data_IF_576874895085
#
_entry.id   IF_576874895085
#
_cell.length_a   1.000
_cell.length_b   1.000
_cell.length_c   1.000
_cell.angle_alpha   90.00
_cell.angle_beta   90.00
_cell.angle_gamma   90.00
#
_symmetry.space_group_name_H-M   'P 1'
#
loop_
_entity.id
_entity.type
_entity.pdbx_description
1 polymer ?
#
# COMPACT_ATOMS: atom_id res chain seq x y z
N UNK A 1 25.82 -17.64 5.30
CA UNK A 1 25.00 -17.97 4.81
C UNK A 1 24.35 -18.23 3.68
N UNK A 2 23.72 -18.99 2.45
CA UNK A 2 23.88 -19.35 1.38
C UNK A 2 22.64 -17.69 0.80
N UNK A 3 22.86 -17.05 -0.04
CA UNK A 3 21.67 -16.07 -0.68
C UNK A 3 20.64 -16.82 -1.39
N UNK A 4 20.32 -18.06 -1.75
CA UNK A 4 19.22 -18.73 -1.54
C UNK A 4 18.57 -18.97 -0.39
N UNK A 5 19.22 -19.30 0.53
CA UNK A 5 18.38 -19.73 1.87
C UNK A 5 17.82 -18.52 2.65
N UNK A 6 18.57 -16.91 2.20
CA UNK A 6 18.35 -15.82 2.64
C UNK A 6 16.46 -15.30 1.26
N UNK A 7 17.11 -15.58 0.59
CA UNK A 7 15.70 -15.57 -0.25
C UNK A 7 14.93 -16.44 -0.30
N UNK A 8 14.54 -17.73 0.26
CA UNK A 8 13.32 -18.57 0.27
C UNK A 8 12.78 -18.02 1.77
N UNK A 9 14.02 -17.64 2.93
CA UNK A 9 12.76 -17.05 4.09
C UNK A 9 12.37 -15.92 3.55
N UNK A 10 13.09 -15.06 3.07
CA UNK A 10 11.54 -14.07 2.67
C UNK A 10 10.63 -14.30 1.79
N UNK A 11 10.75 -14.97 0.82
CA UNK A 11 9.76 -15.68 0.05
C UNK A 11 8.83 -16.04 0.73
N UNK A 12 8.80 -17.11 1.93
CA UNK A 12 8.13 -17.32 2.86
C UNK A 12 7.36 -16.79 4.03
N UNK A 13 8.12 -15.72 4.55
CA UNK A 13 7.23 -14.99 5.03
C UNK A 13 6.49 -13.64 4.89
N UNK A 14 7.00 -13.58 3.37
CA UNK A 14 6.23 -12.82 2.71
C UNK A 14 4.32 -13.18 2.14
N UNK A 15 4.73 -14.88 1.54
CA UNK A 15 3.68 -15.25 1.79
C UNK A 15 2.64 -15.92 2.95
N UNK A 16 3.65 -15.93 4.05
CA UNK A 16 2.52 -15.73 5.73
C UNK A 16 1.34 -14.87 5.95
N UNK A 17 2.72 -13.21 4.98
CA UNK A 17 2.36 -11.96 5.42
C UNK A 17 1.07 -11.87 4.76
N UNK A 18 0.82 -12.21 3.39
CA UNK A 18 -0.33 -11.95 2.51
C UNK A 18 -1.48 -13.00 3.08
N UNK A 19 -1.06 -14.78 3.18
CA UNK A 19 -2.35 -15.19 3.47
C UNK A 19 -3.07 -14.85 4.28
N UNK A 20 -2.25 -14.52 5.53
CA UNK A 20 -2.96 -13.99 7.02
C UNK A 20 -3.95 -12.77 6.28
N UNK A 21 -3.34 -11.60 5.83
CA UNK A 21 -4.12 -10.54 5.26
C UNK A 21 -5.68 -11.15 4.83
N UNK A 22 -4.82 -11.97 3.86
CA UNK A 22 -6.41 -12.49 2.94
C UNK A 22 -7.57 -13.21 4.04
N UNK A 23 -6.88 -14.02 5.04
CA UNK A 23 -7.75 -14.48 5.91
C UNK A 23 -8.52 -13.62 6.62
N UNK A 24 -8.15 -12.73 6.91
CA UNK A 24 -8.85 -11.65 7.73
C UNK A 24 -9.79 -11.07 7.02
N UNK A 25 -9.65 -10.94 5.77
CA UNK A 25 -10.53 -9.82 4.75
C UNK A 25 -11.74 -10.78 4.36
N UNK A 26 -11.25 -11.80 4.02
CA UNK A 26 -12.41 -12.71 3.63
C UNK A 26 -12.93 -13.53 4.97
N UNK A 27 -12.79 -13.66 6.27
CA UNK A 27 -13.52 -13.60 6.86
C UNK A 27 -14.42 -12.54 7.51
N UNK A 28 -14.31 -11.22 7.11
CA UNK A 28 -15.08 -10.33 7.73
C UNK A 28 -15.91 -10.00 6.09
N UNK A 29 -15.72 -10.52 5.10
CA UNK A 29 -16.06 -9.86 4.04
C UNK A 29 -15.20 -8.38 3.05
N UNK A 30 -14.22 -8.55 3.43
CA UNK A 30 -13.68 -7.47 3.66
C UNK A 30 -12.92 -7.59 1.87
N UNK A 31 -12.67 -5.96 1.08
CA UNK A 31 -12.02 -5.98 0.11
C UNK A 31 -11.32 -5.12 -0.08
N UNK A 32 -10.24 -5.17 -0.48
CA UNK A 32 -8.69 -4.00 -1.21
C UNK A 32 -8.27 -4.14 -2.15
N UNK A 33 -8.07 -2.62 -2.34
CA UNK A 33 -7.45 -2.08 -3.53
C UNK A 33 -6.47 -1.19 -3.35
N UNK A 34 -5.35 -1.27 -4.89
CA UNK A 34 -4.36 -0.34 -4.99
C UNK A 34 -3.97 0.45 -5.67
N UNK A 35 -3.46 1.90 -4.93
CA UNK A 35 -3.32 3.15 -5.63
C UNK A 35 -1.57 2.99 -6.00
N UNK A 36 -0.60 2.78 -6.65
CA UNK A 36 0.54 2.40 -6.84
C UNK A 36 1.48 3.66 -7.79
N UNK A 37 2.17 4.06 -7.23
CA UNK A 37 3.25 5.10 -8.00
C UNK A 37 4.61 4.43 -8.39
N UNK A 38 5.78 4.48 -7.56
CA UNK A 38 6.63 3.99 -7.54
C UNK A 38 7.18 2.10 -7.71
N UNK A 39 5.99 1.76 -7.29
CA UNK A 39 5.89 0.21 -7.04
C UNK A 39 5.34 -0.66 -8.28
N UNK A 40 4.38 0.56 -9.35
CA UNK A 40 4.35 0.42 -10.61
C UNK A 40 3.61 -1.19 -10.90
N UNK A 41 2.45 -1.22 -9.92
CA UNK A 41 2.18 -3.09 -9.94
C UNK A 41 2.00 -3.95 -9.39
N UNK A 42 3.86 -3.46 -8.16
CA UNK A 42 4.20 -5.08 -7.89
C UNK A 42 3.21 -5.37 -6.11
N UNK A 43 2.88 -4.20 -5.89
CA UNK A 43 2.00 -4.66 -4.95
C UNK A 43 0.51 -4.74 -4.97
N UNK A 44 -0.01 -4.31 -6.03
CA UNK A 44 -1.07 -5.51 -6.72
C UNK A 44 -0.88 -7.05 -7.07
N UNK A 45 -0.28 -7.05 -7.83
CA UNK A 45 0.90 -7.89 -7.84
C UNK A 45 0.86 -9.24 -7.12
N UNK A 46 1.58 -8.45 -6.01
CA UNK A 46 2.03 -9.23 -4.86
C UNK A 46 1.12 -9.95 -3.78
N UNK A 47 -0.38 -9.32 -3.90
CA UNK A 47 -1.77 -9.09 -3.27
C UNK A 47 -2.19 -10.54 -4.39
N UNK A 48 -2.50 -9.95 -5.87
CA UNK A 48 -3.10 -11.42 -6.05
C UNK A 48 -2.17 -12.92 -6.33
N UNK A 49 -0.94 -12.83 -6.06
CA UNK A 49 -0.10 -13.94 -5.80
C UNK A 49 -0.54 -15.00 -5.18
N UNK A 50 -1.93 -14.61 -3.78
CA UNK A 50 -2.62 -15.80 -2.87
C UNK A 50 -3.34 -16.47 -3.59
N UNK A 51 -4.03 -17.92 -3.33
CA UNK A 51 -4.54 -18.28 -3.53
C UNK A 51 -6.26 -17.32 -3.46
N UNK A 52 -6.82 -17.51 -3.74
CA UNK A 52 -8.51 -16.79 -3.83
C UNK A 52 -8.69 -15.33 -3.49
N UNK A 53 -7.59 -14.54 -4.28
CA UNK A 53 -7.44 -13.24 -4.74
C UNK A 53 -8.86 -12.27 -4.77
N UNK A 54 -9.35 -13.34 -5.93
CA UNK A 54 -10.90 -12.94 -6.41
C UNK A 54 -11.42 -12.38 -5.35
N UNK A 55 -11.41 -13.17 -4.45
CA UNK A 55 -12.49 -12.81 -3.46
C UNK A 55 -12.53 -11.66 -2.52
N UNK A 56 -11.06 -11.09 -2.14
CA UNK A 56 -10.82 -9.92 -1.28
C UNK A 56 -10.06 -8.67 -2.53
N UNK A 57 -9.18 -8.96 -3.16
CA UNK A 57 -8.73 -7.93 -4.33
C UNK A 57 -10.00 -7.52 -5.34
N UNK A 58 -9.73 -5.88 -5.02
CA UNK A 58 -10.82 -5.34 -6.37
C UNK A 58 -10.32 -5.13 -7.24
N UNK A 59 -8.98 -4.97 -7.13
CA UNK A 59 -8.29 -4.10 -7.96
C UNK A 59 -7.08 -3.26 -7.73
N UNK A 60 -6.15 -2.49 -8.79
CA UNK A 60 -5.24 -1.60 -8.69
C UNK A 60 -4.88 -0.62 -9.47
N UNK A 61 -4.83 0.54 -8.97
CA UNK A 61 -4.55 1.36 -10.00
C UNK A 61 -3.04 2.09 -9.84
N UNK A 62 -2.48 2.08 -11.14
CA UNK A 62 -1.07 2.70 -11.61
C UNK A 62 -0.65 4.21 -11.47
N UNK A 63 -0.49 4.88 -10.85
CA UNK A 63 -0.70 6.70 -11.06
C UNK A 63 0.35 7.06 -11.16
N UNK A 64 1.31 6.47 -11.74
CA UNK A 64 2.92 6.91 -12.47
C UNK A 64 2.67 8.13 -12.23
N UNK A 65 2.25 9.02 -13.06
CA UNK A 65 2.39 10.46 -13.79
C UNK A 65 1.71 11.45 -13.08
N UNK A 66 1.86 12.17 -12.26
CA UNK A 66 1.22 12.97 -11.18
C UNK A 66 0.04 13.57 -11.46
N UNK A 67 -0.63 14.10 -12.91
CA UNK A 67 -1.41 14.57 -13.06
C UNK A 67 -2.71 13.07 -12.84
N UNK A 68 -2.26 11.54 -12.64
CA UNK A 68 -3.12 11.03 -12.78
C UNK A 68 -3.59 10.46 -11.41
N UNK A 69 -2.44 11.39 -10.22
CA UNK A 69 -3.33 10.95 -9.02
C UNK A 69 -4.32 11.86 -8.52
N UNK A 70 -4.20 13.25 -9.31
CA UNK A 70 -5.72 13.99 -9.51
C UNK A 70 -7.04 13.36 -10.66
N UNK A 71 -6.91 13.15 -11.87
CA UNK A 71 -7.61 12.49 -12.37
C UNK A 71 -8.39 11.20 -12.28
N UNK A 72 -7.48 10.70 -11.80
CA UNK A 72 -7.78 9.00 -11.17
C UNK A 72 -8.24 8.60 -9.65
N UNK A 73 -7.59 9.14 -9.26
CA UNK A 73 -8.04 8.94 -7.55
C UNK A 73 -8.33 10.02 -6.89
N UNK A 74 -8.61 11.26 -7.44
CA UNK A 74 -9.02 12.43 -6.70
C UNK A 74 -8.21 13.43 -5.99
N UNK A 75 -7.10 13.03 -6.21
CA UNK A 75 -5.79 13.89 -5.24
C UNK A 75 -6.07 14.97 -5.60
N UNK A 76 -5.93 15.86 -4.62
CA UNK A 76 -6.10 17.59 -4.68
C UNK A 76 -5.51 18.12 -5.60
N UNK A 77 -5.59 18.56 -6.60
CA UNK A 77 -4.53 19.69 -7.23
C UNK A 77 -4.17 20.59 -7.24
N UNK A 78 -4.53 21.45 -6.18
CA UNK A 78 -3.91 22.47 -5.09
C UNK A 78 -2.36 21.63 -4.20
N UNK A 79 -2.91 20.51 -3.60
CA UNK A 79 -1.91 20.07 -2.54
C UNK A 79 -0.81 19.54 -3.58
N UNK A 80 -1.03 18.83 -5.08
CA UNK A 80 0.14 18.73 -6.15
C UNK A 80 0.75 19.62 -6.03
N UNK A 81 0.09 20.76 -6.92
CA UNK A 81 0.95 22.49 -7.30
C UNK A 81 1.92 22.55 -6.31
N UNK A 82 1.59 22.48 -5.09
CA UNK A 82 2.04 23.72 -4.13
C UNK A 82 3.51 22.43 -3.23
N UNK A 83 3.19 21.06 -3.31
CA UNK A 83 4.06 20.06 -2.26
C UNK A 83 4.58 19.11 -3.44
N UNK A 84 4.30 18.40 -4.31
CA UNK A 84 4.78 17.78 -5.08
C UNK A 84 3.91 16.78 -4.85
N UNK A 85 4.20 15.17 -5.46
CA UNK A 85 3.62 13.97 -5.49
C UNK A 85 3.88 13.25 -4.43
N UNK A 86 4.54 13.98 -3.68
CA UNK A 86 5.90 12.10 -2.61
C UNK A 86 5.41 13.05 -1.03
N UNK A 87 4.20 13.33 -0.88
CA UNK A 87 3.96 13.57 0.62
C UNK A 87 2.72 12.61 1.69
N UNK A 88 2.56 12.18 2.56
CA UNK A 88 2.12 11.50 3.80
C UNK A 88 0.51 11.97 2.97
N UNK A 89 0.01 13.53 2.86
CA UNK A 89 -1.02 13.83 2.46
C UNK A 89 -1.78 13.10 0.92
N UNK A 90 -0.66 13.01 0.23
CA UNK A 90 -0.79 12.79 -1.10
C UNK A 90 -0.88 10.86 -1.29
N UNK A 91 -0.31 10.24 0.02
CA UNK A 91 -0.56 8.89 -0.05
C UNK A 91 -1.96 8.87 0.51
N UNK A 92 -2.30 9.53 1.44
CA UNK A 92 -3.73 9.03 2.24
C UNK A 92 -4.50 9.38 1.18
N UNK A 93 -4.53 10.57 0.03
CA UNK A 93 -5.57 10.84 -0.77
C UNK A 93 -5.91 9.74 -1.62
N UNK A 94 -4.50 9.21 -2.23
CA UNK A 94 -4.65 8.53 -3.03
C UNK A 94 -5.36 6.92 -2.90
N UNK A 95 -4.75 6.23 -1.30
CA UNK A 95 -5.87 5.38 -0.61
C UNK A 95 -7.32 5.47 -0.79
N UNK A 96 -7.46 6.62 -0.55
CA UNK A 96 -8.64 7.22 -0.21
C UNK A 96 -9.64 6.70 -1.82
N UNK A 97 -8.98 7.67 -2.22
CA UNK A 97 -9.30 7.57 -3.86
C UNK A 97 -9.76 6.33 -4.61
N UNK A 98 -8.78 5.20 -4.41
CA UNK A 98 -8.86 4.23 -4.86
C UNK A 98 -9.92 2.97 -4.10
N UNK A 99 -9.80 3.32 -2.59
CA UNK A 99 -11.19 2.96 -2.17
C UNK A 99 -12.39 2.74 -2.45
N UNK A 100 -12.40 4.36 -2.87
CA UNK A 100 -14.27 4.85 -3.66
C UNK A 100 -14.13 4.17 -5.23
N UNK A 101 -12.70 4.27 -5.81
CA UNK A 101 -12.78 4.00 -7.34
C UNK A 101 -13.48 2.41 -7.34
N UNK A 102 -12.59 1.79 -6.46
CA UNK A 102 -12.39 -0.14 -6.79
C UNK A 102 -13.88 -0.29 -5.53
N UNK A 103 -14.98 0.58 -4.97
CA UNK A 103 -15.60 0.49 -4.18
C UNK A 103 -15.20 -0.80 -2.93
N UNK A 104 -13.76 -0.85 -2.38
CA UNK A 104 -13.41 -1.45 -1.61
C UNK A 104 -13.51 -1.53 -0.46
N UNK A 105 -13.50 -1.89 0.64
CA UNK A 105 -13.53 -1.20 2.17
C UNK A 105 -11.74 -0.97 2.65
N UNK A 106 -10.97 -1.24 2.29
CA UNK A 106 -9.38 -0.82 1.95
C UNK A 106 -8.42 -0.45 1.29
N UNK A 107 -8.32 0.80 0.81
CA UNK A 107 -7.55 1.55 -0.30
C UNK A 107 -6.22 1.83 0.71
N UNK A 108 -5.21 1.02 -0.30
CA UNK A 108 -3.76 0.65 0.19
C UNK A 108 -3.01 1.82 -0.77
N UNK A 109 -2.14 2.34 -0.28
CA UNK A 109 -1.60 3.38 -1.41
C UNK A 109 -0.11 3.47 -1.40
N UNK A 110 0.91 3.90 -2.12
CA UNK A 110 2.04 3.62 -2.30
C UNK A 110 2.77 5.05 -3.13
N UNK A 111 3.61 6.11 -2.53
CA UNK A 111 4.32 7.10 -3.15
C UNK A 111 5.59 7.45 -2.96
N UNK A 112 6.43 7.78 -3.74
CA UNK A 112 7.73 7.91 -2.99
C UNK A 112 9.09 8.01 -4.56
N UNK A 113 10.20 8.15 -3.98
CA UNK A 113 11.46 8.42 -4.95
C UNK A 113 12.50 7.27 -4.99
N UNK A 114 12.04 6.70 -5.58
CA UNK A 114 12.92 4.94 -5.91
C UNK A 114 14.20 5.38 -6.37
N UNK A 115 15.09 5.99 -7.00
CA UNK A 115 15.91 6.45 -7.09
C UNK A 115 16.08 6.35 -8.76
N UNK A 116 17.28 5.95 -9.23
CA UNK A 116 18.41 6.21 -8.48
C UNK A 116 18.57 7.96 -8.22
N UNK A 117 19.50 8.12 -7.21
CA UNK A 117 19.67 9.51 -7.31
C UNK A 117 18.19 10.04 -6.52
N UNK A 118 18.36 11.76 -5.96
CA UNK A 118 17.07 12.21 -5.43
C UNK A 118 16.60 12.72 -6.79
N UNK A 119 15.46 13.50 -6.66
CA UNK A 119 14.72 14.11 -7.51
C UNK A 119 13.86 15.35 -6.91
N UNK A 120 13.42 16.18 -7.80
CA UNK A 120 12.85 17.20 -7.30
C UNK A 120 11.34 17.49 -6.09
N UNK A 121 11.33 15.90 -6.17
CA UNK A 121 10.10 15.54 -5.18
C UNK A 121 10.56 14.80 -3.80
N UNK A 122 12.06 15.10 -3.61
CA UNK A 122 12.59 14.42 -2.72
C UNK A 122 13.26 13.50 -3.20
N UNK A 123 14.68 13.07 -1.54
CA UNK A 123 15.93 12.24 -1.59
C UNK A 123 15.54 10.42 -2.29
N UNK A 124 16.37 10.20 -2.71
CA UNK A 124 16.32 8.82 -3.30
C UNK A 124 15.90 8.38 -1.89
N UNK A 125 14.97 7.06 -1.71
CA UNK A 125 14.27 6.47 -0.78
C UNK A 125 13.21 6.74 0.12
N UNK A 126 12.94 8.49 -0.11
CA UNK A 126 11.76 8.51 0.01
C UNK A 126 10.41 8.41 -0.23
N UNK A 127 9.59 7.32 0.88
CA UNK A 127 8.73 6.92 0.42
C UNK A 127 7.41 6.88 1.39
N UNK A 128 6.05 7.54 1.30
CA UNK A 128 4.99 7.32 1.98
C UNK A 128 4.21 6.27 1.44
N UNK A 129 3.65 5.32 2.53
CA UNK A 129 3.09 4.57 2.40
C UNK A 129 1.41 4.57 2.85
N UNK A 130 0.28 4.53 2.94
CA UNK A 130 -1.03 4.68 3.43
C UNK A 130 -1.74 3.66 3.14
N UNK A 131 -2.91 3.75 4.44
CA UNK A 131 -4.04 2.66 4.28
C UNK A 131 -4.95 3.42 4.44
N UNK A 132 -6.47 3.11 4.05
CA UNK A 132 -7.46 3.84 4.60
C UNK A 132 -8.77 3.31 4.42
N UNK A 133 -9.00 2.19 5.42
CA UNK A 133 -10.40 1.79 5.91
C UNK A 133 -11.66 2.34 6.13
N UNK A 134 -12.48 1.34 6.79
CA UNK A 134 -13.62 1.82 6.94
C UNK A 134 -13.97 2.89 8.46
N UNK A 135 -13.39 2.67 9.43
CA UNK A 135 -12.77 3.14 10.63
C UNK A 135 -11.23 3.76 11.05
N UNK A 136 -10.41 2.87 10.58
CA UNK A 136 -9.10 2.98 10.61
C UNK A 136 -8.69 3.30 9.93
N UNK A 137 -7.00 4.53 9.81
CA UNK A 137 -6.08 4.46 8.82
C UNK A 137 -4.74 4.73 9.61
N UNK A 138 -4.01 4.68 8.01
CA UNK A 138 -2.45 4.89 8.72
C UNK A 138 -1.68 5.45 7.97
N UNK A 139 -0.48 6.39 7.87
CA UNK A 139 -0.09 6.78 6.86
C UNK A 139 1.49 6.55 7.67
N UNK A 140 2.91 5.98 6.57
CA UNK A 140 3.73 5.91 7.38
C UNK A 140 4.89 6.59 6.05
N UNK A 141 5.85 7.10 6.62
CA UNK A 141 6.99 7.82 5.83
C UNK A 141 8.06 6.57 5.87
N UNK A 142 9.04 6.58 5.16
CA UNK A 142 9.95 5.16 4.93
C UNK A 142 11.33 6.19 4.42
N UNK A 143 12.32 5.92 5.25
CA UNK A 143 13.45 6.49 4.43
C UNK A 143 14.33 5.02 4.26
N UNK A 144 14.31 4.56 3.05
CA UNK A 144 14.69 3.20 2.27
C UNK A 144 16.12 3.56 1.59
N UNK A 145 16.71 2.92 1.63
CA UNK A 145 18.39 2.66 0.93
C UNK A 145 18.51 1.19 -0.02
N UNK A 146 19.55 1.20 -0.45
CA UNK A 146 19.62 -0.29 -1.32
C UNK A 146 19.42 -0.11 -3.00
N UNK A 147 19.08 1.12 -3.45
CA UNK A 147 18.81 1.34 -4.67
C UNK A 147 17.18 0.92 -5.20
N UNK A 148 17.16 1.70 -6.48
CA UNK A 148 15.73 1.30 -7.17
C UNK A 148 14.80 0.08 -7.01
N UNK A 149 15.77 -1.44 -6.95
CA UNK A 149 14.92 -2.46 -6.56
C UNK A 149 14.97 -2.85 -5.29
N UNK A 150 15.61 -2.36 -4.71
CA UNK A 150 15.56 -2.89 -3.56
C UNK A 150 14.31 -1.59 -2.76
N UNK A 151 14.17 -0.20 -2.98
CA UNK A 151 13.35 0.40 -2.23
C UNK A 151 11.82 0.13 -3.23
N UNK A 152 11.79 -0.23 -4.30
CA UNK A 152 10.49 -1.24 -4.45
C UNK A 152 10.12 -2.16 -3.76
N UNK A 153 11.23 -3.58 -3.62
CA UNK A 153 10.61 -4.21 -3.14
C UNK A 153 10.38 -3.90 -1.48
N UNK A 154 11.01 -3.06 -0.95
CA UNK A 154 10.79 -2.81 0.33
C UNK A 154 9.88 -2.11 0.65
N UNK A 155 9.27 -1.15 -0.34
CA UNK A 155 7.93 -0.84 -0.13
C UNK A 155 7.10 -1.46 -0.24
N UNK A 156 6.54 -2.28 -0.58
CA UNK A 156 5.89 -3.01 -1.23
C UNK A 156 5.19 -4.37 0.57
N UNK A 157 6.78 -4.44 1.14
CA UNK A 157 6.68 -5.50 2.22
C UNK A 157 6.40 -4.54 3.05
N UNK A 158 6.34 -3.59 3.48
CA UNK A 158 5.86 -2.30 4.41
C UNK A 158 4.62 -1.51 4.05
N UNK A 159 3.87 -1.93 2.60
CA UNK A 159 2.79 -1.77 2.91
C UNK A 159 1.66 -2.75 3.07
N UNK A 160 2.26 -3.93 2.70
CA UNK A 160 1.43 -4.87 3.15
C UNK A 160 1.29 -5.25 4.83
N UNK A 161 2.87 -5.03 5.28
CA UNK A 161 2.62 -5.24 6.91
C UNK A 161 1.67 -4.07 7.56
N UNK A 162 1.80 -2.72 7.01
CA UNK A 162 1.08 -1.60 7.11
C UNK A 162 -1.04 -2.03 7.20
N UNK A 163 -0.63 -2.66 5.88
CA UNK A 163 -2.30 -3.38 5.89
C UNK A 163 -2.46 -4.09 6.98
N UNK A 164 -2.03 -5.19 7.64
CA UNK A 164 -1.67 -6.20 8.14
C UNK A 164 -2.59 -5.53 9.64
N UNK A 165 -1.70 -4.67 9.92
CA UNK A 165 -1.99 -3.97 11.45
C UNK A 165 -3.16 -2.82 11.05
N UNK A 166 -3.49 -2.51 10.19
CA UNK A 166 -4.97 -1.72 10.19
C UNK A 166 -6.03 -2.62 10.31
N UNK A 167 -5.96 -3.56 9.11
CA UNK A 167 -7.04 -4.38 9.42
C UNK A 167 -7.24 -5.79 10.60
N UNK A 168 -6.03 -5.71 11.37
CA UNK A 168 -6.14 -6.35 12.73
C UNK A 168 -6.47 -5.79 13.86
N UNK A 169 -6.33 -4.08 13.78
CA UNK A 169 -6.74 -3.07 14.81
C UNK A 169 -8.45 -3.22 14.72
N UNK A 170 -8.96 -3.14 13.13
CA UNK A 170 -10.16 -2.81 12.87
C UNK A 170 -10.87 -3.96 13.49
N UNK A 171 -10.63 -5.09 13.24
CA UNK A 171 -11.22 -6.75 14.45
C UNK A 171 -11.15 -6.40 15.51
N UNK A 172 -9.99 -5.80 15.99
CA UNK A 172 -10.03 -5.92 17.56
C UNK A 172 -11.08 -4.57 17.80
N UNK A 173 -11.29 -3.48 17.09
CA UNK A 173 -12.84 -2.48 17.90
C UNK A 173 -13.71 -3.14 17.54
N UNK A 174 -14.21 -3.73 16.63
CA UNK A 174 -15.55 -4.11 16.79
C UNK A 174 -15.53 -5.27 17.64
N UNK A 175 -14.79 -6.36 17.89
CA UNK A 175 -15.09 -7.09 19.28
C UNK A 175 -15.12 -6.11 20.05
N UNK A 176 -14.32 -5.11 20.42
CA UNK A 176 -15.08 -4.51 21.54
C UNK A 176 -15.94 -3.99 21.96
N UNK A 177 -16.59 -3.60 20.56
CA UNK A 177 -18.02 -2.83 20.33
C UNK A 177 -19.40 -4.26 20.49
N UNK A 178 -18.54 -5.07 20.30
CA UNK A 178 -20.31 -5.83 20.04
C UNK A 178 -20.29 -6.47 21.85
N UNK A 179 -19.69 -6.35 22.53
CA UNK A 179 -19.33 -6.75 23.96
C UNK A 179 -19.90 -6.00 24.83
N UNK A 180 -20.53 -4.92 24.10
CA UNK A 180 -20.96 -3.82 25.20
C UNK A 180 -22.95 -3.71 24.88
#
# INVERSE_FOLDING_TARGET
MSLRRELRCRLSEHKSLVDTIAGVLKSNEWAVATAESLTGGDLCARLIDMPGASEVVRGGIVAYATDLKSSLLGVDRGLLARHGPVTAEVARQMAAGVRELCRADYGLATTGVAGPGDSEDGPEGLVYIAVVGPSQSAVRELNLSGGRSAVRSATVAEALALLREVVEREVDERRTHSST
#
